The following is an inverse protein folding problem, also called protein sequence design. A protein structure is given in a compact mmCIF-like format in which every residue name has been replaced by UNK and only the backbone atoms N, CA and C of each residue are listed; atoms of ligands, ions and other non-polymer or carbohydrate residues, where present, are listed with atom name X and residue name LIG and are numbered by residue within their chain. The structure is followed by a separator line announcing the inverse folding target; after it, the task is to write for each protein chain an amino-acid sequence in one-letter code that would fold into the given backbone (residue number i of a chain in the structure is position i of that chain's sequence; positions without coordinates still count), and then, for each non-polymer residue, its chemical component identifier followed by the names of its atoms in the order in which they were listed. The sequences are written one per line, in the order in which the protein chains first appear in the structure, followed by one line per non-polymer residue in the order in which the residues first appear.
data_IF_091357766761
#
_entry.id   IF_091357766761
#
_cell.length_a   1.000
_cell.length_b   1.000
_cell.length_c   1.000
_cell.angle_alpha   90.00
_cell.angle_beta   90.00
_cell.angle_gamma   90.00
#
_symmetry.space_group_name_H-M   'P 1'
#
loop_
_entity.id
_entity.type
_entity.pdbx_description
1 polymer ?
#
# COMPACT_ATOMS: atom_id res chain seq x y z
N UNK A 1 8.91 65.66 -50.83
CA UNK A 1 8.83 66.76 -50.87
C UNK A 1 8.06 68.07 -49.86
N UNK A 2 9.00 69.07 -48.76
CA UNK A 2 8.33 69.96 -48.59
C UNK A 2 7.52 70.36 -47.87
N UNK A 3 7.78 70.59 -46.21
CA UNK A 3 8.08 71.68 -45.22
C UNK A 3 6.79 72.42 -44.61
N UNK A 4 6.14 72.21 -43.57
CA UNK A 4 5.99 72.87 -42.25
C UNK A 4 5.45 74.61 -42.78
N UNK A 5 4.42 74.94 -42.27
CA UNK A 5 3.89 76.55 -41.91
C UNK A 5 3.25 76.45 -40.22
N UNK A 6 4.03 76.66 -39.53
CA UNK A 6 2.95 77.05 -38.25
C UNK A 6 1.97 78.16 -38.42
N UNK A 7 0.90 78.59 -37.14
CA UNK A 7 0.79 80.08 -36.50
C UNK A 7 -0.26 79.68 -35.50
N UNK A 8 0.14 80.21 -34.77
CA UNK A 8 -0.60 80.25 -33.41
C UNK A 8 -2.10 81.66 -33.79
N UNK A 9 -2.71 81.27 -32.92
CA UNK A 9 -3.35 82.75 -32.38
C UNK A 9 -4.74 82.50 -31.73
N UNK A 10 -5.29 82.94 -30.45
CA UNK A 10 -6.35 83.03 -29.89
C UNK A 10 -6.81 84.42 -29.76
N UNK A 11 -8.06 84.61 -29.30
CA UNK A 11 -9.12 85.35 -28.86
C UNK A 11 -10.78 84.85 -29.46
N UNK A 12 -12.04 84.77 -28.28
CA UNK A 12 -12.22 85.86 -27.20
C UNK A 12 -13.61 85.73 -26.81
N UNK A 13 -13.66 85.22 -25.47
CA UNK A 13 -14.93 85.25 -24.99
C UNK A 13 -16.08 85.76 -25.18
N UNK A 14 -17.63 85.88 -25.84
CA UNK A 14 -18.67 86.19 -24.95
C UNK A 14 -19.17 85.49 -24.56
N UNK A 15 -20.59 85.82 -23.26
CA UNK A 15 -20.51 84.59 -22.45
C UNK A 15 -22.35 84.70 -22.83
N UNK A 16 -22.77 83.88 -22.39
CA UNK A 16 -24.76 83.79 -21.54
C UNK A 16 -24.55 83.02 -20.46
N UNK A 17 -25.30 83.68 -19.81
CA UNK A 17 -25.82 83.38 -18.70
C UNK A 17 -26.74 82.57 -18.62
N UNK A 18 -27.00 81.22 -18.31
CA UNK A 18 -27.99 80.40 -18.44
C UNK A 18 -28.49 80.13 -16.52
N UNK A 19 -29.68 80.63 -16.56
CA UNK A 19 -30.52 80.60 -14.67
C UNK A 19 -29.70 79.22 -14.29
N UNK A 20 -29.43 79.89 -12.82
CA UNK A 20 -29.22 78.68 -11.62
C UNK A 20 -30.67 78.06 -11.62
N UNK A 21 -31.24 76.77 -11.86
CA UNK A 21 -31.98 76.20 -11.08
C UNK A 21 -31.19 75.31 -9.81
N UNK A 22 -31.77 75.59 -8.59
CA UNK A 22 -31.00 74.93 -7.69
C UNK A 22 -31.38 73.49 -7.89
N UNK A 23 -30.56 72.64 -7.85
CA UNK A 23 -29.87 71.48 -7.82
C UNK A 23 -30.93 71.30 -6.45
N UNK A 24 -31.96 70.17 -6.32
CA UNK A 24 -32.19 69.59 -5.01
C UNK A 24 -31.53 68.58 -5.03
N UNK A 25 -30.17 68.67 -4.20
CA UNK A 25 -29.27 67.58 -3.82
C UNK A 25 -29.98 66.83 -3.49
N UNK A 26 -30.10 65.33 -3.97
CA UNK A 26 -30.74 64.45 -3.11
C UNK A 26 -29.51 64.20 -2.02
N UNK A 27 -30.36 64.36 -0.92
CA UNK A 27 -29.70 63.99 0.42
C UNK A 27 -29.01 62.55 0.18
N UNK A 28 -27.37 62.68 0.02
CA UNK A 28 -26.75 61.26 -0.26
C UNK A 28 -27.16 60.33 1.70
N UNK A 29 -28.34 59.86 1.69
CA UNK A 29 -28.04 58.91 2.58
C UNK A 29 -27.26 58.67 3.26
N UNK A 30 -26.80 59.00 4.13
CA UNK A 30 -25.40 58.86 4.75
C UNK A 30 -25.12 57.18 5.00
N UNK A 31 -25.22 56.09 4.38
CA UNK A 31 -25.71 54.70 5.44
C UNK A 31 -23.81 54.70 6.43
N UNK A 32 -23.88 54.51 7.51
CA UNK A 32 -23.05 53.52 8.20
C UNK A 32 -22.15 52.67 7.77
N UNK A 33 -21.07 52.47 7.09
CA UNK A 33 -20.01 51.60 6.68
C UNK A 33 -20.04 50.31 7.77
N UNK A 34 -20.78 49.17 7.66
CA UNK A 34 -20.15 48.50 8.08
C UNK A 34 -19.04 47.63 7.04
N UNK A 35 -17.50 47.73 8.15
CA UNK A 35 -16.31 47.39 7.87
C UNK A 35 -15.84 46.32 8.54
N UNK A 36 -16.17 45.30 9.33
CA UNK A 36 -15.94 44.48 10.51
C UNK A 36 -17.06 43.45 10.50
N UNK A 37 -17.70 42.29 10.58
CA UNK A 37 -17.80 41.38 10.87
C UNK A 37 -17.65 40.47 11.93
N UNK A 38 -18.37 39.83 12.32
CA UNK A 38 -18.13 38.53 13.52
C UNK A 38 -19.55 37.67 13.36
N UNK A 39 -18.70 36.11 13.22
CA UNK A 39 -19.76 35.04 13.08
C UNK A 39 -19.16 33.85 13.93
N UNK A 40 -19.92 33.33 14.67
CA UNK A 40 -20.23 31.85 15.15
C UNK A 40 -20.28 30.87 13.93
N UNK A 41 -19.63 29.98 14.08
CA UNK A 41 -20.37 28.18 13.27
C UNK A 41 -20.03 27.05 13.99
N UNK A 42 -20.80 26.25 14.20
CA UNK A 42 -21.00 25.09 15.10
C UNK A 42 -21.23 24.02 13.96
N UNK A 43 -21.33 23.09 14.84
CA UNK A 43 -21.68 21.69 14.12
C UNK A 43 -21.83 20.48 15.58
N UNK A 44 -22.38 19.56 16.37
CA UNK A 44 -22.50 18.29 16.84
C UNK A 44 -22.56 16.99 15.81
N UNK A 45 -22.55 17.28 14.25
CA UNK A 45 -22.51 16.38 13.84
C UNK A 45 -20.93 15.40 13.73
N UNK A 46 -20.80 14.01 14.06
CA UNK A 46 -19.45 13.20 13.93
C UNK A 46 -20.10 12.36 12.57
N UNK A 47 -18.47 11.69 13.03
CA UNK A 47 -17.92 11.20 11.63
C UNK A 47 -18.90 10.04 11.83
N UNK A 48 -19.78 9.35 10.17
CA UNK A 48 -20.93 8.76 10.29
C UNK A 48 -22.48 10.00 10.12
N UNK A 49 -22.30 10.96 10.64
CA UNK A 49 -23.63 11.27 10.24
C UNK A 49 -23.72 12.09 8.88
N UNK A 50 -25.18 12.86 8.46
CA UNK A 50 -25.12 13.15 7.48
C UNK A 50 -25.21 14.53 7.95
N UNK A 51 -24.97 15.66 7.09
CA UNK A 51 -24.89 17.15 7.34
C UNK A 51 -26.66 17.21 7.21
N UNK A 52 -27.01 18.27 8.10
CA UNK A 52 -28.58 18.53 7.51
C UNK A 52 -29.05 19.63 6.31
N UNK A 53 -29.63 19.29 5.75
CA UNK A 53 -30.22 19.89 4.68
C UNK A 53 -30.12 22.01 4.68
N UNK A 54 -30.32 21.77 5.75
CA UNK A 54 -30.03 23.50 6.54
C UNK A 54 -29.46 23.70 7.49
N UNK A 55 -28.71 24.44 8.12
CA UNK A 55 -28.08 24.73 9.24
C UNK A 55 -29.04 26.16 10.00
N UNK A 56 -29.15 26.12 11.25
CA UNK A 56 -29.63 27.21 12.06
C UNK A 56 -29.09 28.43 11.97
N UNK A 57 -30.24 29.00 11.44
CA UNK A 57 -29.84 30.93 11.92
C UNK A 57 -29.67 31.06 13.21
N UNK A 58 -29.06 31.66 14.12
CA UNK A 58 -29.04 32.09 15.50
C UNK A 58 -28.68 33.51 15.71
N UNK A 59 -29.76 33.99 16.41
CA UNK A 59 -29.51 35.89 16.25
C UNK A 59 -29.33 36.21 17.53
N UNK A 60 -28.47 37.00 18.20
CA UNK A 60 -28.11 38.11 19.41
C UNK A 60 -27.02 37.40 20.40
N UNK A 61 -26.45 36.40 19.72
CA UNK A 61 -25.18 35.41 20.96
C UNK A 61 -23.89 35.27 19.49
N UNK A 62 -23.02 35.16 20.22
CA UNK A 62 -21.83 34.99 19.70
C UNK A 62 -21.20 33.21 20.38
N UNK A 63 -22.23 32.72 21.41
CA UNK A 63 -21.83 31.51 22.60
C UNK A 63 -22.20 30.27 21.73
N UNK A 64 -21.60 29.13 21.97
CA UNK A 64 -21.73 28.00 21.37
C UNK A 64 -23.76 27.65 21.71
N UNK A 65 -24.01 27.08 20.64
CA UNK A 65 -25.31 26.51 20.45
C UNK A 65 -25.13 25.31 20.16
N UNK A 66 -26.33 24.19 20.02
CA UNK A 66 -26.15 22.85 20.22
C UNK A 66 -26.73 22.81 18.53
N UNK A 67 -26.49 21.70 17.96
CA UNK A 67 -26.97 21.03 16.43
C UNK A 67 -25.77 22.29 15.50
N UNK A 68 -25.99 22.03 14.12
CA UNK A 68 -25.97 22.73 13.34
C UNK A 68 -25.74 24.15 12.91
N UNK A 69 -24.85 25.76 13.35
CA UNK A 69 -25.77 26.40 12.88
C UNK A 69 -24.73 27.73 12.70
N UNK A 70 -25.52 28.94 13.00
CA UNK A 70 -24.36 30.18 12.26
C UNK A 70 -24.69 30.80 13.24
N UNK A 71 -24.17 31.69 14.16
CA UNK A 71 -24.71 32.86 14.81
C UNK A 71 -24.38 33.93 14.88
N UNK A 72 -24.93 34.93 14.97
CA UNK A 72 -24.26 37.07 15.09
C UNK A 72 -24.90 37.02 16.35
N UNK A 73 -24.06 38.47 16.55
CA UNK A 73 -24.69 38.85 18.00
C UNK A 73 -24.22 40.73 17.39
N UNK A 74 -24.95 41.51 16.42
CA UNK A 74 -24.61 42.57 15.87
C UNK A 74 -26.05 43.34 15.75
N UNK A 75 -25.83 44.62 15.89
CA UNK A 75 -26.88 45.52 15.62
C UNK A 75 -27.13 46.58 14.50
N UNK A 76 -26.03 45.91 13.85
CA UNK A 76 -25.61 46.48 11.94
C UNK A 76 -25.80 45.77 11.05
N UNK A 77 -26.31 44.28 11.35
CA UNK A 77 -26.44 43.10 10.01
C UNK A 77 -27.38 42.22 10.88
N UNK A 78 -27.87 41.21 10.58
CA UNK A 78 -28.70 39.98 10.78
C UNK A 78 -28.28 38.79 9.44
N UNK A 79 -28.36 37.23 10.10
CA UNK A 79 -27.98 36.46 9.63
C UNK A 79 -29.65 36.70 8.47
N UNK A 80 -29.45 36.43 7.07
CA UNK A 80 -30.44 36.48 5.72
C UNK A 80 -31.19 34.70 5.88
N UNK A 81 -29.74 34.50 5.46
CA UNK A 81 -29.38 33.12 5.06
C UNK A 81 -28.35 32.41 5.73
N UNK A 82 -28.11 30.95 5.90
CA UNK A 82 -27.17 29.83 6.24
C UNK A 82 -27.91 28.55 4.92
N UNK A 83 -26.40 28.61 4.05
CA UNK A 83 -26.75 27.33 3.56
C UNK A 83 -25.12 26.95 3.32
N UNK A 84 -25.22 25.68 2.62
CA UNK A 84 -24.16 24.90 2.13
C UNK A 84 -23.31 25.46 1.33
N UNK A 85 -22.04 25.51 1.09
CA UNK A 85 -21.10 26.05 -0.13
C UNK A 85 -21.15 24.79 -0.70
N UNK A 86 -21.40 25.53 -2.47
CA UNK A 86 -21.33 24.87 -3.75
C UNK A 86 -20.33 23.51 -3.27
N UNK A 87 -20.53 22.24 -3.66
CA UNK A 87 -18.79 21.37 -3.48
C UNK A 87 -19.05 20.51 -1.79
N UNK A 88 -19.65 21.04 -1.35
CA UNK A 88 -20.23 20.68 0.20
C UNK A 88 -20.93 19.15 0.12
N UNK A 89 -20.17 18.41 0.69
CA UNK A 89 -21.09 16.94 0.52
C UNK A 89 -22.24 16.96 1.36
N UNK A 90 -23.27 17.27 1.03
CA UNK A 90 -24.75 17.11 1.91
C UNK A 90 -24.61 15.69 1.63
N UNK A 91 -24.98 15.15 0.56
CA UNK A 91 -25.40 14.17 0.09
C UNK A 91 -24.53 12.58 0.58
N UNK A 92 -23.28 12.74 1.12
CA UNK A 92 -22.23 11.97 1.73
C UNK A 92 -22.21 11.99 3.48
N UNK A 93 -21.97 10.50 3.95
CA UNK A 93 -21.44 10.43 5.18
C UNK A 93 -20.54 10.94 5.56
N UNK A 94 -20.49 11.23 6.41
CA UNK A 94 -19.68 12.70 7.42
C UNK A 94 -18.33 11.67 7.63
N UNK A 95 -17.00 11.88 7.27
CA UNK A 95 -16.16 11.38 7.64
C UNK A 95 -15.14 12.01 8.14
N UNK A 96 -14.15 11.10 9.14
CA UNK A 96 -13.05 11.88 9.97
C UNK A 96 -12.33 12.80 9.45
N UNK A 97 -12.20 14.16 10.15
CA UNK A 97 -11.29 14.76 9.39
C UNK A 97 -12.18 15.79 7.69
N UNK A 98 -13.05 15.37 7.42
CA UNK A 98 -13.94 16.42 6.89
C UNK A 98 -14.16 17.64 7.01
N UNK A 99 -14.33 18.72 6.44
CA UNK A 99 -14.02 20.22 6.93
C UNK A 99 -15.59 20.75 6.13
N UNK A 100 -16.55 20.46 6.31
CA UNK A 100 -17.57 21.63 5.56
C UNK A 100 -17.32 22.72 5.02
N UNK A 101 -18.21 23.62 4.55
CA UNK A 101 -18.27 24.62 3.92
C UNK A 101 -19.86 25.57 4.20
N UNK A 102 -19.80 26.01 4.89
CA UNK A 102 -20.98 27.05 5.19
C UNK A 102 -21.22 28.25 4.23
N UNK A 103 -21.78 28.82 3.58
CA UNK A 103 -22.48 30.41 3.53
C UNK A 103 -23.12 30.50 4.75
N UNK A 104 -22.91 32.02 4.86
CA UNK A 104 -23.60 32.53 5.95
C UNK A 104 -23.73 34.03 5.06
N UNK A 105 -24.98 34.32 4.86
CA UNK A 105 -25.27 35.44 4.33
C UNK A 105 -25.99 36.59 4.91
N UNK A 106 -25.12 37.60 5.55
CA UNK A 106 -25.58 38.49 6.19
C UNK A 106 -26.34 39.55 6.11
N UNK A 107 -27.35 40.70 5.94
CA UNK A 107 -27.52 41.22 5.60
C UNK A 107 -28.09 42.52 6.16
N UNK A 108 -28.06 43.99 6.04
CA UNK A 108 -27.61 44.50 6.71
C UNK A 108 -29.07 45.46 7.43
N UNK A 109 -29.21 45.84 8.84
CA UNK A 109 -30.16 46.34 9.47
C UNK A 109 -30.60 47.18 9.07
N UNK A 110 -31.98 47.59 9.52
CA UNK A 110 -32.78 48.70 8.96
C UNK A 110 -33.80 48.98 9.80
N UNK A 111 -33.93 50.62 10.26
CA UNK A 111 -35.09 50.60 11.53
C UNK A 111 -36.64 51.30 10.73
N UNK A 112 -36.50 51.67 9.35
CA UNK A 112 -37.98 51.84 8.70
C UNK A 112 -38.01 50.55 7.50
N UNK A 113 -39.21 50.32 7.03
CA UNK A 113 -39.06 49.60 6.02
C UNK A 113 -38.96 51.00 5.02
N UNK A 114 -37.61 50.47 3.46
CA UNK A 114 -37.55 51.60 2.64
C UNK A 114 -36.48 52.35 3.15
N UNK A 115 -35.73 52.13 4.42
CA UNK A 115 -34.35 53.43 5.17
C UNK A 115 -33.54 52.52 5.74
N UNK A 116 -32.25 52.42 5.17
CA UNK A 116 -31.01 51.79 5.57
C UNK A 116 -30.26 52.66 6.25
N UNK A 117 -29.55 51.81 7.47
CA UNK A 117 -28.87 52.96 8.38
C UNK A 117 -27.66 52.50 8.40
N UNK A 118 -27.35 50.78 7.51
CA UNK A 118 -25.62 50.43 7.29
C UNK A 118 -25.52 49.79 5.94
N UNK A 119 -24.58 49.75 5.69
CA UNK A 119 -24.36 49.07 4.27
C UNK A 119 -22.68 48.44 4.15
N UNK A 120 -22.53 47.39 3.69
CA UNK A 120 -21.29 46.66 3.75
C UNK A 120 -20.71 47.38 2.98
N UNK A 121 -19.52 47.95 3.21
CA UNK A 121 -18.51 48.31 2.22
C UNK A 121 -17.28 48.00 2.47
N UNK A 122 -16.22 48.39 1.56
CA UNK A 122 -14.85 47.98 1.38
C UNK A 122 -14.45 46.31 1.56
N UNK A 123 -13.02 45.84 1.47
CA UNK A 123 -12.82 44.33 1.38
C UNK A 123 -12.90 43.99 2.84
N UNK A 124 -13.54 42.54 2.59
CA UNK A 124 -13.84 41.31 3.46
C UNK A 124 -12.64 40.52 3.54
N UNK A 125 -11.72 40.22 4.72
CA UNK A 125 -10.87 39.30 4.55
C UNK A 125 -10.59 38.64 5.76
N UNK A 126 -9.75 37.73 6.38
CA UNK A 126 -9.56 37.28 7.52
C UNK A 126 -8.95 38.26 8.53
N UNK A 127 -9.12 39.26 8.08
CA UNK A 127 -8.39 40.22 8.96
C UNK A 127 -9.49 41.29 9.88
N UNK A 128 -10.92 41.34 8.87
CA UNK A 128 -11.86 41.96 9.90
C UNK A 128 -13.00 41.17 9.44
N UNK A 129 -13.27 40.01 9.29
CA UNK A 129 -14.12 38.74 9.71
C UNK A 129 -13.42 37.80 10.11
N UNK A 130 -14.29 37.78 11.36
CA UNK A 130 -13.97 37.04 12.42
C UNK A 130 -14.79 35.90 13.09
N UNK A 131 -13.99 34.56 12.19
CA UNK A 131 -15.26 33.46 12.51
C UNK A 131 -14.76 32.64 14.15
N UNK A 132 -15.48 32.56 14.94
CA UNK A 132 -15.61 31.81 15.79
C UNK A 132 -16.34 30.37 15.76
N UNK A 133 -15.41 29.34 16.11
CA UNK A 133 -15.43 27.71 16.19
C UNK A 133 -15.31 27.45 14.43
N UNK A 134 -14.71 28.23 13.37
CA UNK A 134 -14.31 27.59 11.85
C UNK A 134 -12.99 28.76 11.64
N UNK A 135 -12.98 28.70 10.36
CA UNK A 135 -12.31 29.27 9.71
C UNK A 135 -12.72 30.33 8.53
N UNK A 136 -12.36 31.53 8.01
CA UNK A 136 -12.48 32.23 6.90
C UNK A 136 -12.06 31.90 5.96
N UNK A 137 -12.84 31.45 4.95
CA UNK A 137 -12.50 31.04 3.10
C UNK A 137 -12.64 32.32 2.38
N UNK A 138 -13.80 33.01 2.35
CA UNK A 138 -14.07 34.41 1.09
C UNK A 138 -15.32 35.15 2.11
N UNK A 139 -15.20 36.37 1.68
CA UNK A 139 -16.39 37.07 1.74
C UNK A 139 -16.46 37.57 0.09
N UNK A 140 -18.12 38.06 0.12
CA UNK A 140 -18.90 38.53 -1.45
C UNK A 140 -19.32 39.23 -1.30
N UNK A 141 -19.40 40.97 -1.12
CA UNK A 141 -20.27 41.95 -1.01
C UNK A 141 -21.82 41.69 -2.30
N UNK A 142 -22.67 41.72 -1.94
CA UNK A 142 -24.11 41.52 -2.75
C UNK A 142 -24.74 42.85 -2.55
N UNK A 143 -25.72 42.52 -3.81
CA UNK A 143 -26.91 43.32 -3.70
C UNK A 143 -26.11 44.83 -3.66
N UNK A 144 -25.52 45.39 -4.28
CA UNK A 144 -25.16 46.86 -4.17
C UNK A 144 -24.43 47.35 -2.18
N UNK A 145 -24.36 46.31 -1.84
CA UNK A 145 -23.75 46.50 -0.18
C UNK A 145 -24.92 46.81 0.77
N UNK A 146 -26.15 45.50 0.36
CA UNK A 146 -26.98 45.44 1.54
C UNK A 146 -26.89 43.68 2.31
N UNK A 147 -26.22 43.28 1.28
CA UNK A 147 -25.95 42.19 1.98
C UNK A 147 -24.04 41.40 1.85
N UNK A 148 -24.27 40.61 2.41
CA UNK A 148 -22.39 39.89 2.62
C UNK A 148 -22.61 38.81 2.66
N UNK A 149 -21.86 37.68 1.71
CA UNK A 149 -22.21 36.58 1.47
C UNK A 149 -20.70 35.98 2.44
N UNK A 150 -21.00 35.45 3.38
CA UNK A 150 -19.23 34.81 4.20
C UNK A 150 -19.11 33.41 4.05
N UNK A 151 -18.41 33.45 3.11
CA UNK A 151 -18.16 30.99 3.04
C UNK A 151 -16.73 31.21 4.14
N UNK A 152 -17.27 29.99 4.73
CA UNK A 152 -17.14 29.80 6.27
C UNK A 152 -17.02 28.22 6.44
N UNK A 153 -15.48 27.74 7.11
CA UNK A 153 -15.11 26.24 7.17
C UNK A 153 -15.09 25.79 8.51
N UNK A 154 -15.89 24.67 8.46
CA UNK A 154 -16.17 24.49 10.08
C UNK A 154 -14.83 23.70 10.20
N UNK A 155 -14.73 23.07 11.52
CA UNK A 155 -13.32 22.70 12.30
C UNK A 155 -14.15 21.08 11.70
N UNK A 156 -13.01 20.49 11.71
CA UNK A 156 -13.16 18.95 10.69
C UNK A 156 -14.18 18.05 12.08
N UNK A 157 -14.60 17.10 11.44
CA UNK A 157 -15.60 16.33 12.19
C UNK A 157 -14.67 15.50 12.81
N UNK A 158 -15.42 15.18 14.10
CA UNK A 158 -14.40 14.09 15.19
C UNK A 158 -15.40 12.85 14.82
N UNK A 159 -14.56 11.95 15.57
CA UNK A 159 -15.26 10.46 15.59
C UNK A 159 -14.21 9.20 15.32
N UNK A 160 -14.51 8.43 16.19
CA UNK A 160 -13.69 7.02 15.85
C UNK A 160 -13.77 6.69 14.75
N UNK A 161 -12.79 5.68 14.55
CA UNK A 161 -12.73 4.77 12.91
C UNK A 161 -14.15 3.82 13.67
N UNK A 162 -14.42 3.04 12.51
CA UNK A 162 -15.10 2.01 12.90
C UNK A 162 -14.01 0.70 13.00
N UNK A 163 -14.34 -0.37 13.56
CA UNK A 163 -13.66 -1.81 13.95
C UNK A 163 -13.69 -2.30 12.24
N UNK A 164 -12.44 -2.83 12.04
CA UNK A 164 -12.77 -3.46 10.60
C UNK A 164 -13.38 -5.18 10.88
N UNK A 165 -14.44 -4.91 10.12
CA UNK A 165 -15.15 -6.49 10.35
C UNK A 165 -15.22 -7.54 9.43
N UNK A 166 -13.94 -8.12 8.40
CA UNK A 166 -13.48 -8.59 7.47
C UNK A 166 -11.90 -8.61 7.94
N UNK A 167 -11.59 -10.04 8.42
CA UNK A 167 -10.48 -10.04 8.49
C UNK A 167 -9.71 -12.12 8.17
N UNK A 168 -9.50 -11.90 6.66
CA UNK A 168 -9.72 -13.35 6.09
C UNK A 168 -8.08 -13.55 5.85
N UNK A 169 -7.93 -14.52 5.98
CA UNK A 169 -6.67 -15.16 4.99
C UNK A 169 -7.35 -15.44 3.51
N UNK A 170 -6.64 -15.17 2.56
CA UNK A 170 -7.62 -15.47 0.91
C UNK A 170 -6.21 -16.05 0.12
N UNK A 171 -7.08 -16.89 -0.77
CA UNK A 171 -5.71 -17.75 -1.81
C UNK A 171 -5.76 -18.90 -1.52
N UNK A 172 -4.54 -19.35 -2.16
CA UNK A 172 -4.46 -20.79 -2.43
C UNK A 172 -3.27 -21.10 -1.52
N UNK A 173 -2.24 -19.96 -1.24
CA UNK A 173 -1.32 -19.73 -0.63
C UNK A 173 -1.36 -19.48 1.00
N UNK A 174 -0.56 -19.75 1.88
CA UNK A 174 -0.27 -19.43 3.04
C UNK A 174 0.32 -17.91 3.14
N UNK A 175 -0.35 -17.14 4.31
CA UNK A 175 -0.09 -15.52 4.35
C UNK A 175 -0.84 -14.46 3.52
N UNK A 176 -1.69 -15.12 2.87
CA UNK A 176 -2.36 -13.66 2.09
C UNK A 176 -3.48 -13.45 3.32
N UNK A 177 -3.36 -11.84 4.06
CA UNK A 177 -4.27 -11.19 4.96
C UNK A 177 -5.21 -10.06 4.16
N UNK A 178 -6.40 -10.44 4.38
CA UNK A 178 -6.77 -9.59 3.90
C UNK A 178 -8.02 -8.70 4.93
N UNK A 179 -8.10 -7.66 5.01
CA UNK A 179 -9.09 -6.73 5.96
C UNK A 179 -9.92 -5.41 5.08
N UNK A 180 -10.91 -5.79 5.74
CA UNK A 180 -11.93 -4.18 5.62
C UNK A 180 -13.28 -4.39 6.14
N UNK A 181 -13.92 -3.59 5.76
CA UNK A 181 -15.67 -3.58 6.04
C UNK A 181 -16.26 -4.56 5.09
N UNK A 182 -17.73 -5.25 5.69
CA UNK A 182 -18.90 -5.66 4.96
C UNK A 182 -19.87 -4.81 4.54
N UNK A 183 -20.29 -3.69 5.56
CA UNK A 183 -21.06 -2.48 5.55
C UNK A 183 -20.27 -1.41 4.66
N UNK A 184 -21.21 -0.81 3.91
CA UNK A 184 -20.71 0.17 2.63
C UNK A 184 -20.26 1.14 3.67
N UNK A 185 -21.07 2.07 4.70
CA UNK A 185 -21.13 2.84 4.77
C UNK A 185 -19.84 2.91 5.70
N UNK A 186 -19.46 1.76 6.93
CA UNK A 186 -18.01 1.81 7.41
C UNK A 186 -17.09 1.94 6.93
N UNK A 187 -17.44 1.14 5.52
CA UNK A 187 -16.12 1.34 4.00
C UNK A 187 -15.93 2.70 4.00
N UNK A 188 -17.16 3.70 3.88
CA UNK A 188 -17.18 5.15 3.29
C UNK A 188 -16.23 5.74 4.30
N UNK A 189 -16.01 5.46 5.86
CA UNK A 189 -16.00 6.28 7.20
C UNK A 189 -14.67 5.78 7.43
N UNK A 190 -14.23 4.73 6.84
CA UNK A 190 -12.39 4.01 6.89
C UNK A 190 -11.97 5.00 6.69
N UNK A 191 -10.72 5.00 7.72
CA UNK A 191 -9.72 5.75 7.34
C UNK A 191 -9.07 5.85 5.82
N UNK A 192 -8.76 4.43 6.02
CA UNK A 192 -8.05 3.89 4.37
C UNK A 192 -7.06 3.47 5.07
N UNK A 193 -5.89 3.77 6.38
CA UNK A 193 -4.63 3.48 6.70
C UNK A 193 -4.94 2.35 8.33
N UNK A 194 -4.09 1.25 8.26
CA UNK A 194 -4.14 0.52 9.31
C UNK A 194 -2.88 0.25 10.08
N UNK A 195 -2.91 0.10 11.48
CA UNK A 195 -2.13 -0.52 12.16
C UNK A 195 -2.31 -2.67 11.69
N UNK A 196 -1.15 -2.89 11.89
CA UNK A 196 -2.09 -4.58 11.04
C UNK A 196 -0.45 -5.52 11.94
N UNK A 197 -0.52 -6.48 12.04
CA UNK A 197 0.50 -6.99 13.37
C UNK A 197 -0.20 -8.82 13.17
N UNK A 198 1.15 -9.09 12.41
CA UNK A 198 1.07 -10.83 12.49
C UNK A 198 1.56 -11.51 13.66
N UNK A 199 1.08 -12.50 14.13
CA UNK A 199 1.78 -13.50 15.72
C UNK A 199 1.99 -14.84 15.18
N UNK A 200 2.78 -15.68 15.56
CA UNK A 200 2.62 -16.79 15.05
C UNK A 200 2.51 -17.31 16.82
N UNK A 201 1.70 -18.02 16.99
CA UNK A 201 1.27 -17.91 18.67
C UNK A 201 0.88 -16.87 19.59
N UNK A 202 1.64 -16.56 20.67
CA UNK A 202 1.75 -15.10 20.98
C UNK A 202 3.16 -14.36 20.95
N UNK A 203 3.76 -15.11 19.54
CA UNK A 203 4.81 -13.91 19.54
C UNK A 203 4.47 -13.39 18.14
N UNK A 204 4.80 -12.20 18.71
CA UNK A 204 4.92 -10.96 17.31
C UNK A 204 5.50 -10.94 16.00
N UNK A 205 5.43 -11.37 14.93
CA UNK A 205 6.14 -11.72 13.74
C UNK A 205 6.72 -10.48 13.11
N UNK A 206 5.54 -9.37 12.37
CA UNK A 206 5.25 -8.80 11.95
C UNK A 206 4.81 -7.20 12.55
N UNK A 207 4.72 -5.99 12.30
CA UNK A 207 4.01 -5.41 12.13
C UNK A 207 4.35 -4.39 11.08
N UNK A 208 2.69 -3.42 10.81
CA UNK A 208 2.56 -2.24 9.74
C UNK A 208 2.09 -1.13 10.53
N UNK A 209 2.56 -0.42 10.47
CA UNK A 209 1.97 0.92 11.28
C UNK A 209 1.03 2.12 9.95
N UNK A 210 0.32 2.34 10.18
CA UNK A 210 -0.27 3.00 9.47
C UNK A 210 -0.33 2.59 8.16
N UNK A 211 -0.40 1.68 7.42
CA UNK A 211 -0.45 0.73 6.43
C UNK A 211 -1.48 1.60 5.28
N UNK A 212 -1.43 2.05 4.18
CA UNK A 212 -2.72 2.12 3.09
C UNK A 212 -3.04 1.08 2.06
N UNK A 213 -3.64 0.40 2.55
CA UNK A 213 -4.56 -0.46 2.19
C UNK A 213 -4.87 -1.65 2.79
N UNK A 214 -5.75 -2.83 2.03
CA UNK A 214 -6.61 -3.61 2.87
C UNK A 214 -6.21 -5.17 2.86
N UNK A 215 -4.94 -5.37 1.78
CA UNK A 215 -4.65 -6.57 2.16
C UNK A 215 -3.08 -6.55 2.60
N UNK A 216 -2.38 -7.55 2.76
CA UNK A 216 -0.56 -7.37 2.81
C UNK A 216 -0.12 -9.35 2.30
N UNK A 217 0.48 -9.79 1.67
CA UNK A 217 1.24 -10.29 1.76
C UNK A 217 2.27 -10.78 3.17
N UNK A 218 1.41 -11.59 3.73
CA UNK A 218 3.04 -12.06 5.33
C UNK A 218 3.49 -13.64 4.85
N UNK A 219 3.30 -13.95 4.00
CA UNK A 219 3.98 -15.89 3.54
C UNK A 219 5.33 -15.13 3.92
N UNK A 220 6.16 -14.40 3.41
CA UNK A 220 7.54 -14.17 3.68
C UNK A 220 8.14 -14.20 5.27
N UNK A 221 7.14 -13.68 5.69
CA UNK A 221 7.61 -13.72 7.17
C UNK A 221 7.26 -15.20 7.69
N UNK A 222 5.98 -16.13 7.55
CA UNK A 222 6.32 -17.07 8.00
C UNK A 222 7.31 -18.30 8.00
N UNK A 223 8.38 -17.81 8.02
CA UNK A 223 9.78 -18.85 8.00
C UNK A 223 9.87 -20.09 9.28
N UNK A 224 8.44 -20.22 10.25
CA UNK A 224 8.59 -21.41 10.97
C UNK A 224 7.54 -21.88 11.16
N UNK A 225 7.67 -23.36 11.47
CA UNK A 225 6.04 -23.86 11.47
C UNK A 225 5.12 -23.44 12.52
N UNK A 226 4.21 -23.39 12.86
CA UNK A 226 3.29 -22.87 14.07
C UNK A 226 1.89 -22.77 13.25
N UNK A 227 1.08 -22.22 14.13
CA UNK A 227 -0.23 -21.39 13.88
C UNK A 227 -0.38 -19.69 13.72
N UNK A 228 -0.41 -19.16 13.02
CA UNK A 228 -0.31 -17.43 12.34
C UNK A 228 -1.53 -16.77 12.49
N UNK A 229 -1.84 -15.69 13.21
CA UNK A 229 -2.95 -14.78 13.10
C UNK A 229 -2.57 -13.68 13.24
N UNK A 230 -3.68 -12.57 12.21
CA UNK A 230 -2.90 -10.97 12.50
C UNK A 230 -4.17 -10.33 12.84
N UNK A 231 -4.03 -8.93 13.66
CA UNK A 231 -4.53 -8.04 14.37
C UNK A 231 -4.82 -6.74 13.34
N UNK A 232 -5.76 -6.10 13.70
CA UNK A 232 -6.24 -5.17 12.33
C UNK A 232 -6.78 -3.71 13.34
N UNK A 233 -6.28 -3.09 12.99
CA UNK A 233 -7.64 -2.16 13.70
C UNK A 233 -7.07 -0.75 12.64
N UNK A 234 -8.23 -0.35 12.57
CA UNK A 234 -8.27 1.57 11.98
C UNK A 234 -7.70 2.45 12.74
N UNK A 235 -6.28 3.32 12.08
CA UNK A 235 -5.84 4.61 12.41
C UNK A 235 -5.80 5.52 11.42
N UNK A 236 -5.42 6.82 12.28
CA UNK A 236 -5.70 7.88 11.55
C UNK A 236 -3.95 7.84 10.44
N UNK A 237 -4.26 8.43 9.68
CA UNK A 237 -2.83 8.63 8.54
C UNK A 237 -3.33 9.91 7.85
N UNK A 238 -4.10 10.89 7.79
CA UNK A 238 -3.74 11.89 7.22
C UNK A 238 -3.34 13.37 8.52
N UNK A 239 -3.23 14.34 8.03
CA UNK A 239 -2.94 15.44 9.49
C UNK A 239 -4.54 16.05 9.71
N UNK A 240 -5.30 15.92 9.06
CA UNK A 240 -6.80 15.94 9.47
C UNK A 240 -7.34 14.80 10.43
N UNK A 241 -7.15 13.86 9.91
CA UNK A 241 -7.53 12.57 10.47
C UNK A 241 -6.92 12.25 12.18
N UNK A 242 -5.24 12.85 12.24
CA UNK A 242 -4.75 12.49 13.49
C UNK A 242 -5.19 13.26 14.57
N UNK A 243 -5.87 15.03 13.74
CA UNK A 243 -6.44 15.51 14.40
C UNK A 243 -7.36 15.70 15.10
N UNK A 244 -8.74 15.23 14.33
CA UNK A 244 -9.79 14.71 14.92
C UNK A 244 -10.18 12.93 15.09
N UNK A 245 -9.15 12.28 14.77
CA UNK A 245 -9.71 11.07 14.45
C UNK A 245 -9.30 10.26 15.82
N UNK A 246 -9.97 9.43 16.63
CA UNK A 246 -9.03 7.93 17.01
C UNK A 246 -9.09 6.89 16.22
N UNK A 247 -8.09 5.89 17.15
CA UNK A 247 -8.23 4.97 16.23
C UNK A 247 -9.21 3.70 16.98
N UNK A 248 -9.51 3.06 15.87
CA UNK A 248 -10.43 1.73 16.46
C UNK A 248 -9.97 0.86 17.26
N UNK A 249 -10.93 -0.09 18.03
CA UNK A 249 -10.26 -1.28 19.19
C UNK A 249 -9.39 -2.04 17.70
N UNK A 250 -8.88 -3.30 18.31
CA UNK A 250 -8.05 -3.96 17.55
C UNK A 250 -9.38 -5.34 17.08
N UNK A 251 -9.38 -5.91 16.05
CA UNK A 251 -9.89 -7.26 15.60
C UNK A 251 -8.94 -8.37 15.34
N UNK A 252 -8.95 -9.39 15.50
CA UNK A 252 -8.14 -10.69 15.18
C UNK A 252 -8.54 -11.80 14.07
N UNK A 253 -7.92 -11.99 13.86
CA UNK A 253 -8.01 -12.82 12.63
C UNK A 253 -8.37 -14.49 12.74
N UNK A 254 -9.06 -15.16 12.15
CA UNK A 254 -8.67 -16.64 12.33
C UNK A 254 -7.35 -17.41 12.39
N UNK A 255 -6.65 -18.11 12.87
CA UNK A 255 -5.19 -18.85 12.75
C UNK A 255 -5.54 -19.45 11.41
N UNK A 256 -4.07 -19.56 11.11
CA UNK A 256 -4.14 -20.69 10.00
C UNK A 256 -2.80 -21.12 10.29
N UNK A 257 -2.20 -22.52 10.16
CA UNK A 257 -1.30 -23.45 10.23
C UNK A 257 -0.56 -23.35 9.23
N UNK A 258 0.73 -23.39 9.79
CA UNK A 258 1.84 -23.63 8.31
C UNK A 258 2.86 -24.66 9.03
N UNK A 259 2.68 -26.06 8.09
CA UNK A 259 3.52 -26.96 8.61
C UNK A 259 5.40 -26.70 8.32
N UNK A 260 6.22 -27.56 8.28
CA UNK A 260 7.37 -27.21 8.17
C UNK A 260 7.50 -27.81 6.88
N UNK A 261 7.09 -28.10 5.89
CA UNK A 261 7.18 -28.27 4.51
C UNK A 261 6.41 -27.22 3.77
N UNK A 262 5.86 -26.53 4.59
CA UNK A 262 4.93 -24.77 4.01
C UNK A 262 6.00 -23.82 4.39
N UNK A 263 6.61 -23.89 5.36
CA UNK A 263 7.20 -22.28 5.51
C UNK A 263 8.19 -21.58 4.55
N UNK A 264 7.64 -20.20 4.80
CA UNK A 264 8.16 -19.47 3.45
C UNK A 264 9.54 -19.74 4.20
N UNK A 265 10.87 -19.48 2.93
CA UNK A 265 12.30 -18.97 3.29
C UNK A 265 12.43 -17.75 3.55
N UNK A 266 11.57 -17.12 3.20
CA UNK A 266 12.04 -15.51 4.04
C UNK A 266 12.01 -14.50 2.74
N UNK A 267 12.02 -15.32 1.51
CA UNK A 267 12.24 -14.76 0.12
C UNK A 267 11.15 -13.52 0.13
N UNK A 268 10.81 -11.92 -0.22
CA UNK A 268 10.32 -11.17 -0.47
C UNK A 268 9.81 -10.51 0.80
N UNK A 269 10.53 -10.68 2.41
CA UNK A 269 10.47 -9.16 2.98
C UNK A 269 11.09 -8.33 2.83
N UNK A 270 9.99 -7.47 3.31
CA UNK A 270 10.43 -5.95 3.31
C UNK A 270 10.51 -5.44 5.03
N UNK A 271 11.65 -4.42 4.94
CA UNK A 271 11.32 -3.89 6.52
C UNK A 271 10.39 -3.00 6.79
N UNK A 272 9.96 -2.84 7.98
CA UNK A 272 8.56 -1.79 8.06
C UNK A 272 8.96 -0.38 8.06
N UNK A 273 10.25 0.15 7.62
CA UNK A 273 10.14 1.62 7.85
C UNK A 273 11.57 1.71 6.86
N UNK A 274 11.37 1.18 5.49
CA UNK A 274 12.34 2.08 4.01
C UNK A 274 13.75 2.12 4.83
N UNK A 275 14.31 1.78 5.85
CA UNK A 275 15.38 1.72 6.11
C UNK A 275 16.13 0.25 5.52
N UNK A 276 17.34 0.36 5.25
CA UNK A 276 17.71 -0.50 4.81
C UNK A 276 18.27 -1.51 5.65
N UNK A 277 17.37 -2.65 6.20
CA UNK A 277 18.40 -3.49 7.04
C UNK A 277 18.61 -4.66 5.67
N UNK A 278 20.13 -5.17 5.78
CA UNK A 278 20.72 -5.81 4.38
C UNK A 278 19.32 -6.55 3.72
N UNK A 279 20.37 -7.39 2.58
CA UNK A 279 19.30 -8.25 1.78
C UNK A 279 18.87 -9.28 2.06
N UNK A 280 17.56 -9.97 2.36
CA UNK A 280 17.12 -11.16 3.15
C UNK A 280 17.12 -11.88 1.75
N UNK A 281 17.48 -13.39 2.11
CA UNK A 281 17.05 -14.63 1.08
C UNK A 281 18.89 -14.84 0.69
N UNK A 282 18.73 -14.50 -0.83
CA UNK A 282 20.08 -15.11 -2.14
C UNK A 282 20.92 -13.89 -1.85
N UNK A 283 21.65 -13.86 -1.43
CA UNK A 283 22.56 -12.71 -1.54
C UNK A 283 23.65 -13.12 -2.30
N UNK A 284 24.48 -12.70 -3.23
CA UNK A 284 25.42 -12.27 -4.39
C UNK A 284 26.68 -11.36 -3.78
N UNK A 285 27.69 -11.78 -3.57
CA UNK A 285 28.92 -10.88 -2.86
C UNK A 285 30.28 -11.17 -3.95
N UNK A 286 30.08 -10.99 -4.96
CA UNK A 286 31.14 -11.11 -5.75
C UNK A 286 30.84 -12.24 -6.98
N UNK A 287 31.26 -13.50 -7.31
CA UNK A 287 30.91 -14.89 -7.75
C UNK A 287 30.40 -15.91 -7.21
N UNK A 288 30.21 -15.48 -5.87
CA UNK A 288 29.44 -16.23 -4.65
C UNK A 288 28.36 -15.85 -4.02
N UNK A 289 27.76 -16.78 -3.91
CA UNK A 289 26.25 -16.52 -3.27
C UNK A 289 26.33 -17.35 -1.64
N UNK A 290 25.22 -16.80 -1.17
CA UNK A 290 24.88 -16.96 0.25
C UNK A 290 23.18 -16.84 0.43
N UNK A 291 22.87 -17.44 1.72
CA UNK A 291 21.32 -17.36 1.58
C UNK A 291 21.51 -17.00 3.40
N UNK A 292 21.20 -15.31 3.37
CA UNK A 292 20.91 -14.65 4.54
C UNK A 292 19.46 -14.74 5.06
N UNK A 293 19.30 -15.48 6.13
CA UNK A 293 17.91 -15.46 7.20
C UNK A 293 17.72 -13.77 7.96
N UNK A 294 16.24 -13.93 8.09
CA UNK A 294 15.89 -12.45 8.64
C UNK A 294 16.24 -12.19 10.28
N UNK A 295 17.00 -12.46 10.45
CA UNK A 295 17.15 -12.27 11.94
C UNK A 295 18.72 -12.04 11.86
N UNK A 296 19.90 -12.40 10.45
CA UNK A 296 20.94 -11.63 10.01
C UNK A 296 22.01 -12.96 9.87
N UNK A 297 21.51 -14.52 10.25
CA UNK A 297 22.25 -15.10 10.08
C UNK A 297 22.45 -15.74 8.65
N UNK A 298 23.24 -16.64 8.33
CA UNK A 298 23.26 -17.24 7.13
C UNK A 298 23.11 -18.59 6.85
N UNK A 299 22.49 -19.37 6.01
CA UNK A 299 22.74 -21.34 6.13
C UNK A 299 24.10 -21.12 5.69
N UNK A 300 24.48 -21.88 6.94
CA UNK A 300 26.05 -22.57 6.53
C UNK A 300 25.87 -24.29 7.06
N UNK A 301 27.29 -24.92 6.74
CA UNK A 301 27.75 -26.25 6.52
C UNK A 301 26.17 -27.22 6.83
N UNK A 302 25.45 -27.20 5.87
CA UNK A 302 24.10 -27.97 5.95
C UNK A 302 23.46 -27.61 4.13
N UNK A 303 22.37 -28.82 4.19
CA UNK A 303 21.49 -28.57 3.07
C UNK A 303 19.95 -27.58 3.48
N UNK A 304 19.69 -27.16 2.36
CA UNK A 304 18.67 -26.85 2.36
C UNK A 304 18.22 -26.52 1.32
N UNK A 305 16.37 -26.65 1.69
CA UNK A 305 15.23 -26.62 0.48
C UNK A 305 14.84 -25.46 0.57
N UNK A 306 14.94 -24.45 -0.43
CA UNK A 306 14.57 -23.20 -0.96
C UNK A 306 13.66 -23.54 -2.40
N UNK A 307 12.43 -22.93 -2.47
CA UNK A 307 12.06 -22.80 -3.53
C UNK A 307 11.67 -24.55 -4.29
N UNK A 308 11.43 -25.65 -3.52
CA UNK A 308 11.21 -26.69 -4.09
C UNK A 308 12.68 -27.47 -4.48
N UNK A 309 13.70 -26.72 -4.52
CA UNK A 309 15.04 -26.95 -4.53
C UNK A 309 16.04 -27.42 -4.11
N UNK A 310 17.30 -28.65 -3.37
CA UNK A 310 17.84 -28.38 -2.67
C UNK A 310 19.59 -27.84 -3.02
N UNK A 311 19.89 -27.32 -2.49
CA UNK A 311 21.46 -26.60 -1.82
C UNK A 311 22.12 -26.73 -1.07
N UNK A 312 23.35 -26.81 -1.17
CA UNK A 312 24.29 -27.32 -0.42
C UNK A 312 25.02 -26.07 0.34
N UNK A 313 25.60 -25.97 1.50
CA UNK A 313 26.23 -24.11 1.90
C UNK A 313 27.54 -25.05 2.64
N UNK A 314 28.87 -24.67 2.48
CA UNK A 314 29.74 -24.88 2.77
C UNK A 314 30.25 -23.91 4.66
N UNK A 315 31.20 -24.49 5.39
CA UNK A 315 31.09 -23.70 7.13
C UNK A 315 30.94 -22.09 6.42
N UNK A 316 31.55 -21.41 5.84
CA UNK A 316 31.54 -19.72 5.58
C UNK A 316 29.69 -19.56 5.12
N UNK A 317 28.76 -20.19 4.58
CA UNK A 317 27.82 -19.86 4.17
C UNK A 317 27.92 -19.75 2.50
N UNK A 318 28.85 -20.06 1.98
CA UNK A 318 29.11 -20.03 -0.03
C UNK A 318 28.24 -21.05 -0.29
N UNK A 319 26.88 -20.99 -1.32
CA UNK A 319 26.15 -22.02 -1.75
C UNK A 319 27.18 -22.60 -2.75
N UNK A 320 27.06 -23.78 -2.42
CA UNK A 320 28.32 -24.86 -3.09
C UNK A 320 27.38 -25.22 -4.86
N UNK A 321 28.59 -25.31 -6.08
CA UNK A 321 28.14 -25.72 -6.94
C UNK A 321 28.71 -27.10 -7.29
N UNK A 322 28.93 -27.78 -8.82
CA UNK A 322 29.70 -29.39 -8.81
C UNK A 322 29.41 -30.09 -8.02
N UNK A 323 30.65 -31.19 -7.96
CA UNK A 323 30.32 -32.62 -7.31
C UNK A 323 30.92 -32.23 -6.11
N UNK A 324 30.15 -32.97 -4.94
CA UNK A 324 30.37 -32.31 -3.43
C UNK A 324 30.05 -33.79 -2.86
N UNK A 325 30.81 -33.65 -1.52
CA UNK A 325 30.97 -35.07 -0.92
C UNK A 325 30.42 -34.59 0.61
N UNK A 326 29.03 -35.29 0.73
CA UNK A 326 28.30 -34.89 2.39
C UNK A 326 27.68 -36.57 2.97
N UNK A 327 28.32 -36.62 3.88
CA UNK A 327 27.70 -37.83 4.81
C UNK A 327 28.01 -38.97 4.06
N UNK A 328 29.79 -39.22 3.47
CA UNK A 328 29.82 -40.12 2.77
C UNK A 328 29.27 -40.62 1.41
N UNK A 329 28.74 -39.71 0.63
CA UNK A 329 27.96 -39.74 -0.78
C UNK A 329 27.91 -38.79 -1.56
N UNK A 330 28.15 -38.79 -2.49
CA UNK A 330 28.35 -37.54 -3.81
C UNK A 330 26.91 -37.15 -4.50
N UNK A 331 27.18 -36.07 -4.42
CA UNK A 331 25.86 -35.10 -4.54
C UNK A 331 26.57 -33.84 -6.20
N UNK A 332 25.56 -34.00 -7.25
CA UNK A 332 26.14 -32.80 -8.23
C UNK A 332 25.40 -31.84 -7.99
N UNK A 333 25.48 -30.51 -7.45
CA UNK A 333 25.18 -28.81 -7.67
C UNK A 333 25.39 -28.31 -9.10
N UNK A 334 24.09 -27.86 -9.70
CA UNK A 334 24.08 -27.18 -11.08
C UNK A 334 24.54 -26.15 -11.05
N UNK A 335 24.72 -25.44 -11.89
CA UNK A 335 25.37 -23.83 -11.84
C UNK A 335 24.38 -22.60 -11.27
N UNK A 336 23.61 -22.83 -10.70
CA UNK A 336 22.47 -22.19 -9.79
C UNK A 336 22.77 -22.61 -8.62
N UNK A 337 23.32 -24.24 -8.32
CA UNK A 337 23.61 -24.19 -6.92
C UNK A 337 22.21 -25.20 -6.75
N UNK A 338 21.53 -25.73 -7.30
CA UNK A 338 20.56 -26.36 -6.74
C UNK A 338 21.00 -28.44 -7.16
N UNK A 339 20.89 -28.85 -6.54
CA UNK A 339 21.03 -30.70 -6.34
C UNK A 339 20.53 -31.07 -7.93
N UNK A 340 20.90 -31.40 -8.30
CA UNK A 340 20.71 -32.83 -9.68
C UNK A 340 20.06 -33.91 -8.89
N UNK A 341 19.12 -34.61 -9.93
CA UNK A 341 18.64 -36.04 -10.05
C UNK A 341 18.99 -36.29 -11.01
N UNK A 342 18.90 -37.64 -11.67
CA UNK A 342 18.59 -38.54 -12.60
C UNK A 342 20.00 -38.34 -13.17
N UNK A 343 19.99 -38.29 -14.61
CA UNK A 343 21.29 -38.55 -15.50
C UNK A 343 22.23 -36.92 -15.39
N UNK A 344 23.36 -37.34 -15.73
CA UNK A 344 24.03 -35.99 -15.46
C UNK A 344 25.34 -36.35 -16.55
N UNK A 345 25.76 -35.14 -17.48
CA UNK A 345 27.24 -35.50 -17.91
C UNK A 345 28.05 -34.30 -17.18
N UNK A 346 29.15 -34.93 -16.38
CA UNK A 346 30.28 -34.73 -16.07
C UNK A 346 31.73 -34.74 -16.89
N UNK A 347 32.13 -33.90 -17.74
CA UNK A 347 33.35 -33.85 -18.70
C UNK A 347 32.92 -34.55 -20.00
N UNK A 348 33.50 -35.79 -20.19
CA UNK A 348 32.99 -36.62 -21.07
C UNK A 348 32.24 -38.18 -20.68
N UNK A 349 31.94 -38.09 -19.17
CA UNK A 349 31.22 -39.24 -18.29
C UNK A 349 29.88 -38.90 -18.22
N UNK A 350 29.17 -40.21 -18.49
CA UNK A 350 28.09 -40.15 -18.13
C UNK A 350 27.90 -40.33 -15.96
N UNK A 351 26.88 -39.84 -15.48
CA UNK A 351 26.53 -40.33 -14.09
C UNK A 351 25.08 -40.63 -13.92
N UNK A 352 24.63 -41.34 -12.84
CA UNK A 352 23.17 -41.05 -12.72
C UNK A 352 23.11 -40.88 -11.13
N UNK A 353 22.52 -40.03 -10.45
CA UNK A 353 22.61 -39.14 -9.05
C UNK A 353 20.67 -39.60 -9.07
N UNK A 354 19.88 -40.62 -8.02
CA UNK A 354 19.29 -41.27 -7.50
C UNK A 354 18.34 -40.39 -7.84
N UNK A 355 16.96 -40.51 -7.97
CA UNK A 355 15.93 -39.93 -8.50
C UNK A 355 14.60 -40.52 -7.00
N UNK A 356 14.70 -41.43 -6.61
CA UNK A 356 13.96 -42.03 -5.97
C UNK A 356 14.02 -40.54 -4.34
N UNK A 357 12.86 -39.71 -4.34
CA UNK A 357 12.37 -39.22 -3.05
C UNK A 357 12.51 -39.99 -2.18
N UNK A 358 13.58 -39.37 -1.13
CA UNK A 358 14.20 -40.02 0.52
C UNK A 358 15.51 -39.37 1.15
N UNK A 359 16.02 -40.66 1.91
CA UNK A 359 17.43 -40.10 2.46
C UNK A 359 18.72 -40.44 0.88
N UNK A 360 18.12 -41.05 0.39
CA UNK A 360 18.98 -41.27 -1.13
C UNK A 360 18.61 -40.38 -2.21
N UNK A 361 18.04 -39.59 -2.17
CA UNK A 361 17.57 -38.66 -3.26
C UNK A 361 18.96 -37.65 -3.44
N UNK A 362 19.23 -37.63 -5.02
CA UNK A 362 20.65 -36.79 -5.20
C UNK A 362 21.84 -37.72 -5.10
N UNK A 363 22.03 -38.68 -4.67
CA UNK A 363 23.09 -39.41 -4.26
C UNK A 363 23.63 -40.26 -5.73
N UNK A 364 25.45 -39.86 -5.76
CA UNK A 364 25.49 -40.65 -7.21
C UNK A 364 25.51 -42.16 -6.97
N UNK A 365 25.41 -42.82 -8.10
CA UNK A 365 25.22 -44.20 -8.04
C UNK A 365 26.33 -44.67 -8.65
N UNK A 366 26.19 -46.00 -7.89
CA UNK A 366 27.56 -46.63 -8.14
C UNK A 366 27.03 -48.39 -8.45
N UNK A 367 27.73 -48.91 -9.48
CA UNK A 367 27.26 -50.84 -9.64
C UNK A 367 26.15 -50.50 -10.81
N UNK A 368 25.24 -51.59 -10.24
CA UNK A 368 23.61 -52.02 -11.04
C UNK A 368 22.65 -50.54 -10.71
N UNK A 369 21.98 -50.13 -11.95
CA UNK A 369 21.18 -49.71 -11.98
C UNK A 369 19.74 -49.64 -12.72
N UNK A 370 19.20 -49.61 -13.18
CA UNK A 370 17.94 -49.60 -13.45
C UNK A 370 17.10 -48.12 -14.08
N UNK A 371 16.92 -47.78 -15.03
CA UNK A 371 16.25 -46.34 -14.96
C UNK A 371 15.45 -47.01 -16.68
N UNK A 372 14.00 -46.48 -16.36
CA UNK A 372 12.77 -46.91 -17.51
C UNK A 372 13.39 -48.40 -18.37
N UNK A 373 13.47 -49.00 -17.59
CA UNK A 373 13.35 -50.37 -17.76
C UNK A 373 14.97 -51.11 -18.41
N UNK A 374 15.60 -49.90 -18.53
CA UNK A 374 17.10 -50.30 -19.30
C UNK A 374 18.12 -50.48 -17.72
N UNK A 375 18.75 -51.41 -18.38
CA UNK A 375 20.06 -51.59 -16.98
C UNK A 375 20.80 -51.01 -17.39
N UNK A 376 22.23 -50.62 -16.51
CA UNK A 376 23.41 -49.87 -16.90
C UNK A 376 24.40 -50.41 -15.84
N UNK A 377 25.11 -50.44 -15.94
CA UNK A 377 26.71 -50.21 -15.26
C UNK A 377 27.62 -49.04 -14.41
N UNK A 378 27.41 -48.45 -13.52
CA UNK A 378 28.23 -47.20 -13.05
C UNK A 378 29.49 -47.78 -12.17
N UNK A 379 31.04 -47.72 -12.75
CA UNK A 379 32.13 -48.03 -11.93
C UNK A 379 31.96 -47.70 -10.41
N UNK A 380 33.41 -47.67 -10.11
CA UNK A 380 33.54 -47.54 -8.70
C UNK A 380 33.68 -45.92 -8.45
N UNK A 381 34.21 -45.03 -9.71
CA UNK A 381 33.96 -43.58 -9.56
C UNK A 381 32.62 -43.60 -10.11
N UNK A 382 31.75 -44.12 -9.90
CA UNK A 382 30.29 -43.58 -10.18
C UNK A 382 30.15 -42.54 -12.09
N UNK A 383 31.21 -43.63 -12.74
CA UNK A 383 30.75 -43.06 -14.05
C UNK A 383 30.47 -44.30 -14.73
N UNK A 384 29.42 -43.88 -15.86
CA UNK A 384 28.61 -45.22 -16.32
C UNK A 384 29.85 -45.82 -17.84
N UNK A 385 29.75 -47.23 -17.74
CA UNK A 385 30.58 -48.10 -18.50
C UNK A 385 29.88 -48.13 -20.01
N UNK A 386 30.86 -48.27 -21.08
CA UNK A 386 30.58 -48.77 -22.14
C UNK A 386 31.34 -49.98 -22.83
N UNK A 387 30.94 -50.41 -23.39
CA UNK A 387 31.56 -51.90 -24.55
C UNK A 387 31.67 -53.01 -23.95
N UNK A 388 32.28 -54.23 -23.77
CA UNK A 388 32.77 -54.89 -22.94
C UNK A 388 33.28 -54.73 -21.63
N UNK A 389 33.27 -55.21 -20.44
CA UNK A 389 32.88 -55.04 -19.30
C UNK A 389 33.04 -56.34 -18.59
N UNK A 390 33.80 -56.64 -17.83
CA UNK A 390 33.78 -57.60 -16.48
C UNK A 390 33.52 -57.37 -15.31
N UNK A 391 32.04 -57.55 -14.88
CA UNK A 391 31.33 -57.40 -13.48
C UNK A 391 30.99 -58.63 -12.83
N UNK A 392 31.98 -58.89 -11.70
CA UNK A 392 31.79 -60.10 -10.77
C UNK A 392 31.92 -61.48 -11.66
N UNK A 393 33.25 -61.88 -12.42
CA UNK A 393 33.85 -62.58 -12.78
C UNK A 393 32.71 -62.88 -14.53
N UNK A 394 31.99 -62.16 -14.57
CA UNK A 394 30.85 -62.40 -15.90
C UNK A 394 31.24 -61.47 -16.63
N UNK A 395 31.21 -61.53 -18.13
CA UNK A 395 31.26 -60.40 -19.41
C UNK A 395 30.18 -59.99 -19.51
N UNK A 396 29.62 -59.09 -20.41
CA UNK A 396 28.96 -57.91 -20.35
C UNK A 396 29.11 -57.07 -21.20
N UNK A 397 28.14 -56.80 -22.38
CA UNK A 397 28.31 -55.78 -23.17
C UNK A 397 27.49 -54.37 -23.00
N UNK A 398 27.55 -53.40 -22.88
CA UNK A 398 26.83 -51.95 -23.02
C UNK A 398 27.23 -50.95 -24.61
N UNK A 399 26.30 -51.19 -24.22
CA UNK A 399 26.30 -50.08 -25.71
C UNK A 399 26.80 -48.74 -25.93
N UNK A 400 27.51 -48.73 -26.68
CA UNK A 400 28.22 -47.06 -27.16
C UNK A 400 27.36 -45.90 -27.28
N UNK A 401 27.39 -44.91 -26.17
CA UNK A 401 26.25 -43.63 -26.26
C UNK A 401 25.32 -43.90 -25.31
N UNK A 402 24.68 -45.13 -25.38
CA UNK A 402 23.26 -45.17 -24.80
C UNK A 402 23.51 -45.68 -23.31
N UNK A 403 24.86 -46.35 -23.54
CA UNK A 403 25.11 -47.29 -21.94
C UNK A 403 24.31 -48.39 -21.78
N UNK A 404 22.65 -49.16 -22.12
CA UNK A 404 22.31 -50.19 -21.72
C UNK A 404 22.76 -51.03 -21.64
N UNK A 405 22.63 -52.19 -21.07
CA UNK A 405 22.91 -53.77 -20.92
C UNK A 405 22.96 -54.04 -22.22
N UNK A 406 23.25 -55.11 -23.23
CA UNK A 406 22.81 -55.88 -24.41
C UNK A 406 22.03 -56.96 -23.84
N UNK A 407 21.09 -57.71 -23.98
CA UNK A 407 20.41 -58.97 -23.86
C UNK A 407 20.03 -59.46 -25.23
N UNK A 408 20.04 -61.15 -24.73
CA UNK A 408 19.59 -61.87 -25.99
C UNK A 408 19.79 -61.75 -27.20
N UNK A 409 21.01 -61.31 -27.71
CA UNK A 409 21.64 -60.39 -28.58
C UNK A 409 23.13 -61.26 -28.85
N UNK A 410 23.55 -61.08 -30.20
CA UNK A 410 25.31 -61.22 -30.89
C UNK A 410 25.91 -59.82 -31.24
N UNK A 411 27.07 -59.43 -30.20
CA UNK A 411 27.79 -58.24 -30.38
C UNK A 411 29.59 -59.05 -31.02
N UNK A 412 29.24 -58.35 -32.47
CA UNK A 412 30.25 -58.74 -32.75
C UNK A 412 30.95 -60.31 -32.96
N UNK A 413 30.01 -61.18 -33.08
CA UNK A 413 30.08 -63.10 -33.16
C UNK A 413 29.65 -63.43 -31.61
N UNK A 414 29.93 -62.59 -30.49
CA UNK A 414 29.54 -62.96 -29.04
C UNK A 414 28.50 -63.00 -28.54
N UNK A 415 27.98 -64.02 -28.26
CA UNK A 415 26.31 -64.06 -27.98
C UNK A 415 26.05 -63.80 -26.52
N UNK A 416 25.17 -62.97 -26.03
CA UNK A 416 24.64 -62.20 -24.44
C UNK A 416 23.60 -63.29 -24.34
N UNK A 417 23.02 -63.61 -23.12
CA UNK A 417 22.15 -64.06 -22.89
C UNK A 417 21.41 -63.18 -22.13
N UNK A 418 19.66 -63.52 -21.54
CA UNK A 418 18.96 -62.98 -20.97
C UNK A 418 18.87 -62.49 -20.12
N UNK A 419 20.43 -62.39 -19.15
CA UNK A 419 20.90 -61.89 -18.51
C UNK A 419 21.46 -60.43 -18.40
N UNK A 420 22.27 -60.93 -19.86
CA UNK A 420 23.28 -60.21 -20.90
C UNK A 420 24.67 -60.95 -20.38
N UNK A 421 24.77 -61.79 -20.05
CA UNK A 421 25.92 -62.79 -19.65
C UNK A 421 26.23 -63.07 -21.10
N UNK A 422 27.74 -62.96 -21.49
CA UNK A 422 28.99 -63.70 -22.22
C UNK A 422 28.67 -65.13 -22.46
N UNK A 423 28.37 -66.06 -23.21
CA UNK A 423 28.90 -67.64 -22.91
C UNK A 423 29.78 -67.77 -24.13
N UNK A 424 30.23 -68.42 -23.91
CA UNK A 424 31.33 -69.00 -24.76
C UNK A 424 30.78 -70.08 -25.53
#
# INVERSE_FOLDING_TARGET
MRKTVKILSIITLIGTIVNAMPLTSLAATSYAAISSVSIRVGTDCEAGDYLPSRPTAVEGTTDAQSGTYAAVNSNKYTIDDVDWASGTNEDRVLTVGSEPKMVVTLRSSYYNVGDRDYIFRGGYSSSNVTVKGGTFVSARIRESGDALEVTVKLKGISGDFPVPTLTDWTGSGFGNARWGYYDEDDRKASSGYYDVSLYRGSGLVKKLEAYQGTSYNFYPYMTKEGSYSFKVRAVPGTEAQKKYGSKSDWVQSDEVYVDKEHVSDGTGQSDANGNSGGQVGWIQNGDTWFYRYPDGTYQKNSWAKINDKWYLFDNDGRMLTGWQLKNNRYYYMDNSGAMMVGWIKSGDKWYYLNSNPGDLEGSMCVGWIQVNGLIYYMNSSGAMVEGWQEVEGNWYYFYPGSGNKAVNTTISGFYVDGNGIWKK
#
